data_IF_748158998063
#
_entry.id   IF_748158998063
#
_cell.length_a   1.000
_cell.length_b   1.000
_cell.length_c   1.000
_cell.angle_alpha   90.00
_cell.angle_beta   90.00
_cell.angle_gamma   90.00
#
_symmetry.space_group_name_H-M   'P 1'
#
loop_
_entity.id
_entity.type
_entity.pdbx_description
1 polymer ?
#
# COMPACT_ATOMS: atom_id res chain seq x y z
N UNK A 1 12.30 29.26 -16.67
CA UNK A 1 10.78 28.17 -16.91
C UNK A 1 11.01 26.72 -17.00
N UNK A 2 11.55 26.48 -17.84
CA UNK A 2 11.60 24.83 -17.32
C UNK A 2 11.96 23.88 -15.96
N UNK A 3 12.57 24.39 -15.44
CA UNK A 3 12.90 24.44 -13.52
C UNK A 3 11.30 24.59 -13.30
N UNK A 4 11.05 25.54 -13.25
CA UNK A 4 9.15 26.23 -12.62
C UNK A 4 8.49 24.74 -13.02
N UNK A 5 8.25 24.27 -14.34
CA UNK A 5 7.36 23.21 -15.16
C UNK A 5 7.52 21.89 -14.45
N UNK A 6 8.99 21.54 -14.22
CA UNK A 6 9.57 20.22 -13.91
C UNK A 6 8.79 20.26 -12.19
N UNK A 7 9.22 21.38 -11.49
CA UNK A 7 8.45 21.40 -10.33
C UNK A 7 7.31 21.14 -10.24
N UNK A 8 6.34 21.86 -10.90
CA UNK A 8 4.70 21.59 -11.03
C UNK A 8 4.36 20.21 -11.58
N UNK A 9 5.32 19.52 -12.76
CA UNK A 9 5.06 18.94 -12.86
C UNK A 9 5.15 17.51 -11.33
N UNK A 10 6.30 18.03 -10.87
CA UNK A 10 6.53 16.94 -9.84
C UNK A 10 5.79 16.94 -8.71
N UNK A 11 5.20 17.66 -8.93
CA UNK A 11 3.85 18.39 -7.49
C UNK A 11 3.19 17.63 -8.05
N UNK A 12 2.73 17.69 -8.98
CA UNK A 12 1.35 17.42 -9.56
C UNK A 12 1.06 15.98 -9.62
N UNK A 13 2.39 15.13 -9.73
CA UNK A 13 2.23 13.84 -9.81
C UNK A 13 2.34 12.43 -8.70
N UNK A 14 3.37 13.48 -7.70
CA UNK A 14 3.08 12.84 -5.90
C UNK A 14 1.60 13.61 -5.90
N UNK A 15 1.11 14.35 -5.99
CA UNK A 15 -0.27 14.39 -5.29
C UNK A 15 -1.49 13.31 -6.08
N UNK A 16 -1.22 13.64 -7.38
CA UNK A 16 -2.01 12.01 -8.21
C UNK A 16 -1.54 10.70 -7.71
N UNK A 17 -0.89 10.75 -7.32
CA UNK A 17 -0.09 9.42 -6.91
C UNK A 17 -0.83 8.97 -5.36
N UNK A 18 -1.01 9.83 -4.76
CA UNK A 18 -1.25 9.88 -3.14
C UNK A 18 -3.12 9.85 -3.18
N UNK A 19 -3.87 10.49 -3.69
CA UNK A 19 -5.27 10.43 -4.24
C UNK A 19 -5.99 9.06 -4.61
N UNK A 20 -5.63 8.29 -5.01
CA UNK A 20 -6.11 7.51 -5.34
C UNK A 20 -5.31 6.31 -5.54
N UNK A 21 -5.42 4.77 -4.69
CA UNK A 21 -5.05 4.05 -4.72
C UNK A 21 -4.68 3.04 -6.45
N UNK A 22 -3.78 3.85 -6.99
CA UNK A 22 -4.07 3.03 -8.53
C UNK A 22 -3.46 1.90 -8.85
N UNK A 23 -3.84 0.86 -9.67
CA UNK A 23 -3.75 -0.03 -9.68
C UNK A 23 -2.12 -0.45 -10.46
N UNK A 24 -1.80 0.42 -11.52
CA UNK A 24 -0.64 0.45 -11.41
C UNK A 24 0.62 0.65 -10.69
N UNK A 25 0.32 1.69 -9.30
CA UNK A 25 1.29 1.59 -8.74
C UNK A 25 1.34 0.27 -7.64
N UNK A 26 0.36 -0.31 -7.49
CA UNK A 26 -0.23 -2.06 -6.70
C UNK A 26 1.24 -2.74 -6.83
N UNK A 27 2.24 -3.48 -5.87
CA UNK A 27 2.93 -4.09 -5.60
C UNK A 27 3.06 -4.90 -4.56
N UNK A 28 3.47 -5.84 -4.91
CA UNK A 28 3.41 -7.52 -4.50
C UNK A 28 4.67 -6.99 -3.44
N UNK A 29 4.95 -7.30 -2.12
CA UNK A 29 6.63 -7.94 -1.47
C UNK A 29 6.54 -8.88 -0.67
N UNK A 30 7.58 -9.54 -0.91
CA UNK A 30 7.72 -11.10 -0.31
C UNK A 30 9.21 -11.08 0.64
N UNK A 31 9.07 -11.37 1.69
CA UNK A 31 10.27 -11.43 2.30
C UNK A 31 10.51 -12.79 3.63
N UNK A 32 11.80 -13.52 3.78
CA UNK A 32 11.92 -14.39 4.24
C UNK A 32 11.71 -14.02 5.79
N UNK A 33 11.17 -14.58 6.55
CA UNK A 33 11.71 -14.48 7.97
C UNK A 33 12.91 -14.77 8.57
N UNK A 34 13.67 -14.12 9.35
CA UNK A 34 14.96 -14.52 10.26
C UNK A 34 14.78 -14.47 11.69
N UNK A 35 15.07 -15.87 12.26
CA UNK A 35 15.53 -16.63 13.23
C UNK A 35 15.60 -15.33 14.39
N UNK A 36 15.14 -15.23 15.69
CA UNK A 36 14.86 -13.66 16.57
C UNK A 36 14.67 -12.42 15.89
N UNK A 37 14.07 -12.27 14.59
CA UNK A 37 14.07 -10.88 14.52
C UNK A 37 12.54 -10.89 14.21
N UNK A 38 12.08 -9.47 15.19
CA UNK A 38 10.47 -9.19 15.07
C UNK A 38 10.65 -8.07 14.00
N UNK A 39 11.55 -7.25 13.38
CA UNK A 39 10.67 -6.44 12.57
C UNK A 39 11.91 -5.99 11.19
N UNK A 40 11.27 -5.90 10.25
CA UNK A 40 11.62 -5.77 8.92
C UNK A 40 11.59 -4.74 8.46
N UNK A 41 12.35 -4.19 7.31
CA UNK A 41 12.46 -2.78 6.43
C UNK A 41 11.16 -3.10 5.10
N UNK A 42 10.21 -2.05 5.31
CA UNK A 42 9.12 -2.22 4.34
C UNK A 42 10.55 -1.14 2.82
N UNK A 43 9.71 -1.87 1.64
CA UNK A 43 10.17 -1.23 0.31
C UNK A 43 10.44 0.32 0.52
N UNK A 44 12.01 0.77 0.14
CA UNK A 44 11.53 2.24 0.29
C UNK A 44 10.39 3.20 -0.75
N UNK A 45 9.75 2.56 -1.32
CA UNK A 45 8.66 3.29 -2.27
C UNK A 45 7.63 2.60 -1.30
N UNK A 46 7.55 1.68 -0.53
CA UNK A 46 5.93 2.07 -0.03
C UNK A 46 5.22 2.80 0.84
N UNK A 47 4.19 2.68 0.24
CA UNK A 47 3.17 4.39 0.51
C UNK A 47 2.49 3.88 1.96
N UNK A 48 1.28 2.75 1.77
CA UNK A 48 0.26 2.47 2.36
C UNK A 48 -0.08 1.19 1.96
N UNK A 49 -0.51 0.32 3.02
CA UNK A 49 -0.42 -1.47 2.84
C UNK A 49 -2.18 -1.82 2.00
N UNK A 50 -2.03 -2.30 1.62
CA UNK A 50 -3.32 -3.15 0.54
C UNK A 50 -3.88 -3.73 1.86
N UNK A 51 -5.34 -3.54 2.70
CA UNK A 51 -5.65 -4.22 3.89
C UNK A 51 -6.07 -5.24 3.13
N UNK A 52 -5.69 -6.32 4.46
CA UNK A 52 -6.22 -7.94 4.08
C UNK A 52 -5.37 -8.81 3.49
N UNK A 53 -4.34 -8.04 3.71
CA UNK A 53 -3.61 -9.64 1.70
C UNK A 53 -2.23 -9.62 2.67
N UNK A 54 -2.01 -9.88 3.66
CA UNK A 54 -0.72 -10.29 4.36
C UNK A 54 -0.90 -11.71 4.86
N UNK A 55 0.01 -12.21 4.14
CA UNK A 55 -0.39 -14.04 4.39
C UNK A 55 1.28 -14.68 5.06
N UNK A 56 1.30 -15.54 5.71
CA UNK A 56 2.30 -16.39 5.48
C UNK A 56 1.82 -17.48 4.06
N UNK A 57 2.95 -17.54 3.41
CA UNK A 57 3.14 -18.46 2.36
C UNK A 57 3.42 -19.93 2.56
N UNK A 58 4.18 -19.83 3.45
CA UNK A 58 4.53 -21.23 4.36
C UNK A 58 3.80 -22.51 4.94
N UNK A 59 3.07 -21.69 5.43
CA UNK A 59 1.89 -21.97 6.83
C UNK A 59 0.68 -21.92 5.97
N UNK A 60 0.40 -21.33 4.71
CA UNK A 60 -1.02 -20.93 4.38
C UNK A 60 -1.45 -20.76 5.23
N UNK A 61 -1.58 -19.74 6.17
CA UNK A 61 -2.49 -18.78 7.15
C UNK A 61 -2.48 -17.27 6.78
N UNK A 62 -3.40 -15.98 7.33
CA UNK A 62 -3.54 -14.73 7.44
C UNK A 62 -2.89 -14.67 7.87
N UNK A 63 -1.90 -13.08 8.16
CA UNK A 63 -1.25 -12.79 9.24
C UNK A 63 -2.35 -11.73 9.85
N UNK A 64 -2.61 -11.33 11.22
CA UNK A 64 -3.62 -10.72 11.58
C UNK A 64 -2.94 -9.44 12.09
N UNK A 65 -3.71 -8.34 10.91
CA UNK A 65 -3.32 -7.04 11.54
C UNK A 65 -4.30 -5.83 10.68
N UNK A 66 -3.71 -4.92 10.23
CA UNK A 66 -2.69 -3.97 11.48
C UNK A 66 -3.15 -3.71 13.06
N UNK A 67 -2.42 -4.70 14.25
CA UNK A 67 -2.88 -4.18 15.16
C UNK A 67 -2.56 -2.67 15.95
N UNK A 68 -3.57 -2.17 16.24
CA UNK A 68 -3.72 -1.19 17.16
C UNK A 68 -2.78 -1.02 18.53
N UNK A 69 -1.88 -0.23 18.89
CA UNK A 69 -1.05 0.65 19.42
C UNK A 69 -1.00 -0.24 21.36
N UNK A 70 -2.52 -0.07 21.45
CA UNK A 70 -2.73 -0.36 23.04
C UNK A 70 -3.14 -2.11 23.04
N UNK A 71 -4.08 -2.29 21.60
CA UNK A 71 -4.38 -3.70 21.74
C UNK A 71 -2.50 -4.82 21.58
N UNK A 72 -1.70 -3.99 21.25
CA UNK A 72 0.07 -4.13 20.77
C UNK A 72 0.24 -4.40 22.62
N UNK A 73 0.39 -3.56 22.90
CA UNK A 73 0.80 -3.42 24.46
C UNK A 73 0.05 -4.39 25.69
N UNK A 74 -1.19 -4.88 25.55
CA UNK A 74 -1.68 -5.50 25.86
C UNK A 74 -1.20 -6.99 25.69
N UNK A 75 -0.68 -7.55 24.18
CA UNK A 75 -0.59 -8.76 24.03
C UNK A 75 0.89 -8.88 24.34
N UNK A 76 1.80 -8.03 24.67
CA UNK A 76 3.17 -8.27 24.93
C UNK A 76 3.11 -8.24 26.38
N UNK A 77 1.99 -7.56 27.04
CA UNK A 77 2.29 -7.45 28.93
C UNK A 77 1.45 -8.72 29.40
N UNK A 78 0.38 -9.10 28.29
CA UNK A 78 -0.23 -10.70 29.13
C UNK A 78 0.29 -11.90 29.73
N UNK A 79 0.27 -12.39 30.60
CA UNK A 79 0.05 -13.77 31.33
C UNK A 79 -0.06 -14.78 30.55
N UNK A 80 -0.61 -14.49 29.05
CA UNK A 80 -1.13 -15.75 28.45
C UNK A 80 -0.35 -15.93 27.66
N UNK A 81 0.20 -17.08 27.60
CA UNK A 81 1.68 -17.23 26.87
C UNK A 81 1.23 -16.98 25.03
N UNK A 82 2.36 -17.24 24.10
CA UNK A 82 2.36 -17.28 22.83
C UNK A 82 1.71 -18.36 22.37
N UNK A 83 -0.05 -19.06 22.07
CA UNK A 83 -0.60 -19.99 22.03
C UNK A 83 -1.26 -19.47 21.10
N UNK A 84 -0.83 -18.63 19.91
CA UNK A 84 -2.00 -18.27 19.18
C UNK A 84 -1.13 -18.54 17.52
N UNK A 85 -1.61 -19.87 17.01
CA UNK A 85 -1.41 -20.01 15.69
C UNK A 85 -1.04 -18.78 15.11
N UNK A 86 -1.47 -18.08 14.46
CA UNK A 86 -1.70 -17.19 13.50
C UNK A 86 -1.15 -16.11 13.86
N UNK A 87 0.23 -16.02 13.43
CA UNK A 87 1.02 -14.70 13.57
C UNK A 87 0.14 -12.64 13.07
N UNK A 88 1.17 -12.13 14.01
CA UNK A 88 0.17 -10.58 13.89
C UNK A 88 1.30 -10.09 13.35
N UNK A 89 0.89 -9.05 12.98
CA UNK A 89 1.31 -8.00 12.38
C UNK A 89 1.24 -6.50 13.18
N UNK A 90 1.65 -5.28 12.74
CA UNK A 90 1.76 -4.03 12.82
C UNK A 90 2.80 -3.33 12.23
N UNK A 91 2.36 -2.20 11.53
CA UNK A 91 3.62 -0.97 10.99
C UNK A 91 3.66 0.03 12.03
N UNK A 92 5.20 0.32 12.54
CA UNK A 92 5.53 1.37 13.04
C UNK A 92 6.35 2.22 12.14
N UNK A 93 6.59 3.74 12.79
CA UNK A 93 8.08 4.15 12.14
C UNK A 93 9.00 3.75 12.90
N UNK A 94 10.19 3.49 12.16
CA UNK A 94 11.00 3.51 12.87
C UNK A 94 12.23 4.59 13.31
N UNK A 95 12.87 4.43 13.97
CA UNK A 95 13.92 5.59 14.73
C UNK A 95 14.10 6.51 13.52
N UNK A 96 14.46 6.59 12.59
CA UNK A 96 15.43 7.27 11.28
C UNK A 96 13.71 8.08 11.16
N UNK A 97 12.51 7.87 11.31
CA UNK A 97 10.94 8.30 10.84
C UNK A 97 10.91 8.46 9.66
N UNK A 98 11.45 8.21 8.80
CA UNK A 98 12.15 8.07 7.07
C UNK A 98 11.98 6.20 6.83
N UNK A 99 12.18 5.42 7.74
CA UNK A 99 12.32 3.94 7.38
C UNK A 99 10.94 3.16 8.24
N UNK A 100 9.78 2.63 7.40
CA UNK A 100 8.70 1.95 7.78
C UNK A 100 8.73 0.84 8.58
N UNK A 101 8.53 0.25 9.28
CA UNK A 101 9.28 -0.93 9.67
C UNK A 101 7.51 -2.28 9.72
N UNK A 102 7.56 -3.16 9.24
CA UNK A 102 7.27 -4.28 9.56
C UNK A 102 7.16 -5.04 10.69
N UNK A 103 6.36 -5.13 11.79
CA UNK A 103 6.69 -5.87 13.00
C UNK A 103 6.04 -6.67 12.90
N UNK A 104 6.41 -8.10 13.35
CA UNK A 104 5.67 -9.30 13.55
C UNK A 104 6.01 -9.95 15.14
N UNK A 105 4.88 -10.46 15.71
CA UNK A 105 4.41 -11.19 16.76
C UNK A 105 3.39 -12.84 16.29
N UNK A 106 4.45 -14.22 16.99
CA UNK A 106 5.33 -14.05 18.05
C UNK A 106 6.68 -13.33 16.80
N UNK A 107 7.62 -13.34 17.65
CA UNK A 107 9.18 -13.18 16.69
C UNK A 107 9.82 -14.65 16.33
N UNK A 108 9.93 -14.64 14.89
CA UNK A 108 10.74 -16.03 14.36
C UNK A 108 11.46 -17.04 15.34
N UNK A 109 11.06 -18.22 15.76
CA UNK A 109 11.98 -19.11 16.23
C UNK A 109 12.92 -19.53 14.89
N UNK A 110 12.44 -19.37 13.97
CA UNK A 110 13.32 -20.18 12.82
C UNK A 110 13.14 -19.30 11.52
N UNK A 111 14.30 -19.06 10.70
CA UNK A 111 14.30 -18.86 9.48
C UNK A 111 13.24 -19.57 8.68
N UNK A 112 13.12 -18.75 7.53
CA UNK A 112 12.46 -19.09 6.23
C UNK A 112 11.61 -19.23 5.94
N UNK A 113 10.49 -18.53 6.44
CA UNK A 113 8.77 -18.30 6.59
C UNK A 113 8.87 -17.07 5.51
N UNK A 114 7.80 -17.82 4.42
CA UNK A 114 7.29 -16.52 3.13
C UNK A 114 6.63 -15.65 3.76
N UNK A 115 6.76 -14.56 4.16
CA UNK A 115 5.45 -13.91 4.63
C UNK A 115 5.05 -13.00 3.16
N UNK A 116 3.75 -12.61 2.63
CA UNK A 116 3.91 -11.86 1.73
C UNK A 116 2.56 -10.90 2.08
N UNK A 117 2.62 -9.54 1.61
CA UNK A 117 1.56 -8.42 1.24
C UNK A 117 1.72 -8.05 -0.05
N UNK A 118 0.56 -7.05 -0.17
CA UNK A 118 0.64 -6.42 -1.23
C UNK A 118 0.47 -4.69 -0.63
N UNK A 119 1.04 -3.87 -1.36
CA UNK A 119 1.05 -2.15 -1.44
C UNK A 119 0.64 -1.64 -1.86
N UNK A 120 0.42 -0.63 -1.90
CA UNK A 120 0.35 1.15 -2.69
C UNK A 120 1.50 1.56 -2.87
N UNK A 121 2.85 1.77 -4.05
CA UNK A 121 3.84 2.25 -4.07
C UNK A 121 3.88 3.64 -4.57
N UNK A 122 4.43 4.75 -3.76
CA UNK A 122 4.75 6.09 -4.18
C UNK A 122 5.76 6.38 -5.04
N UNK A 123 6.12 5.68 -5.88
CA UNK A 123 6.81 5.68 -7.14
C UNK A 123 6.44 5.57 -8.23
N UNK A 124 5.59 7.21 -8.51
CA UNK A 124 5.05 7.51 -10.07
C UNK A 124 5.43 7.36 -11.25
N UNK A 125 6.97 7.43 -11.32
CA UNK A 125 7.85 7.56 -12.15
C UNK A 125 8.73 6.63 -12.65
N UNK A 126 8.94 5.86 -13.81
CA UNK A 126 9.64 5.71 -14.72
C UNK A 126 11.12 5.52 -14.93
N UNK A 127 12.13 5.04 -14.30
CA UNK A 127 13.59 5.42 -14.92
C UNK A 127 13.95 4.62 -16.14
N UNK A 128 14.23 6.04 -16.98
CA UNK A 128 14.67 5.45 -18.40
C UNK A 128 13.99 3.86 -19.02
N UNK A 129 14.10 3.20 -19.25
CA UNK A 129 12.99 1.87 -20.10
C UNK A 129 12.06 0.84 -19.52
N UNK A 130 12.09 1.28 -17.95
CA UNK A 130 11.47 0.79 -17.08
C UNK A 130 11.54 -0.49 -16.32
N UNK A 131 13.52 0.15 -16.11
CA UNK A 131 13.94 -1.00 -15.23
C UNK A 131 13.65 -0.53 -13.83
N UNK A 132 13.31 0.83 -13.52
CA UNK A 132 13.52 1.13 -12.16
C UNK A 132 12.36 1.76 -12.13
N UNK A 133 11.85 2.14 -10.84
CA UNK A 133 10.71 3.46 -10.34
C UNK A 133 11.46 4.13 -9.14
N UNK A 134 10.70 5.36 -9.62
CA UNK A 134 11.44 6.20 -8.50
C UNK A 134 10.22 7.71 -8.20
N UNK A 135 10.27 8.54 -7.18
CA UNK A 135 9.19 9.55 -6.90
C UNK A 135 9.25 10.78 -7.63
N UNK A 136 9.96 10.95 -8.33
CA UNK A 136 10.22 12.05 -9.20
C UNK A 136 10.92 11.71 -10.59
N UNK A 137 10.95 12.74 -11.19
CA UNK A 137 11.04 13.11 -12.71
C UNK A 137 12.32 13.65 -12.18
N UNK A 138 13.65 12.77 -13.71
CA UNK A 138 14.98 14.42 -12.96
C UNK A 138 15.72 14.31 -14.04
N UNK A 139 15.48 13.26 -15.03
CA UNK A 139 16.16 13.07 -16.46
C UNK A 139 15.45 13.19 -17.50
N UNK A 140 15.53 13.66 -18.78
CA UNK A 140 14.55 13.56 -19.97
C UNK A 140 14.13 12.55 -20.19
N UNK A 141 14.94 11.30 -20.04
CA UNK A 141 14.28 9.53 -20.31
C UNK A 141 13.38 9.42 -19.68
N UNK A 142 13.13 9.93 -18.49
CA UNK A 142 12.26 9.53 -17.47
C UNK A 142 10.69 9.35 -17.48
N UNK A 143 9.75 9.03 -17.49
CA UNK A 143 8.25 9.07 -17.81
C UNK A 143 7.42 8.65 -16.86
N UNK A 144 6.15 9.77 -16.66
CA UNK A 144 5.49 8.98 -15.80
C UNK A 144 4.82 8.19 -16.17
N UNK A 145 4.32 6.89 -14.54
CA UNK A 145 3.66 5.71 -14.85
C UNK A 145 1.89 5.97 -15.16
N UNK A 146 1.60 7.47 -14.18
CA UNK A 146 -0.03 7.61 -14.57
C UNK A 146 -0.17 8.12 -16.10
N UNK A 147 -1.70 8.16 -16.19
CA UNK A 147 -2.41 8.35 -17.00
C UNK A 147 -1.94 9.76 -17.67
N UNK A 148 -1.16 9.61 -19.16
CA UNK A 148 -0.79 11.27 -19.41
C UNK A 148 -1.27 12.22 -19.77
N UNK A 149 -2.75 12.00 -19.67
CA UNK A 149 -3.54 13.03 -19.90
C UNK A 149 -3.99 13.70 -18.72
N UNK A 150 -4.14 13.16 -17.62
CA UNK A 150 -4.15 13.66 -16.32
C UNK A 150 -3.14 14.10 -16.08
N UNK A 151 -1.77 13.99 -16.49
CA UNK A 151 -0.60 14.85 -16.31
C UNK A 151 -0.64 15.79 -16.49
N UNK A 152 -0.71 16.03 -18.60
CA UNK A 152 -1.01 17.09 -18.64
C UNK A 152 -2.02 18.01 -18.61
N UNK A 153 -2.87 17.62 -17.96
CA UNK A 153 -4.14 18.63 -17.63
C UNK A 153 -3.64 19.06 -16.46
N UNK A 154 -2.83 18.02 -15.29
CA UNK A 154 -2.86 18.82 -14.45
C UNK A 154 -1.90 19.66 -14.22
N UNK A 155 -0.14 19.64 -15.39
CA UNK A 155 0.26 20.68 -15.21
C UNK A 155 -0.20 22.28 -16.04
N UNK A 156 -0.95 21.89 -17.16
CA UNK A 156 -1.11 23.11 -17.81
C UNK A 156 -2.14 24.02 -16.72
N UNK A 157 -3.68 23.55 -15.77
CA UNK A 157 -4.17 24.05 -14.83
C UNK A 157 -2.99 24.93 -13.65
N UNK A 158 -2.23 24.35 -13.29
CA UNK A 158 -0.89 24.94 -12.30
C UNK A 158 -0.23 25.47 -12.97
N UNK A 159 0.40 25.58 -14.25
CA UNK A 159 0.83 26.45 -14.93
C UNK A 159 0.19 27.45 -14.83
N UNK A 160 -0.98 27.82 -15.39
CA UNK A 160 -1.70 29.01 -15.46
C UNK A 160 -1.92 29.86 -14.35
N UNK A 161 -2.58 29.15 -13.32
CA UNK A 161 -2.30 29.19 -11.90
C UNK A 161 -1.02 30.41 -11.41
N UNK A 162 -0.12 29.49 -11.48
CA UNK A 162 1.33 30.32 -11.34
C UNK A 162 1.76 31.27 -12.09
N UNK A 163 1.33 31.61 -13.43
CA UNK A 163 0.97 32.68 -13.98
C UNK A 163 -0.16 33.72 -13.62
N UNK A 164 -0.82 33.82 -12.73
CA UNK A 164 -2.13 34.49 -12.59
C UNK A 164 -3.16 34.56 -13.90
N UNK A 165 -3.07 33.69 -14.71
CA UNK A 165 -3.97 33.54 -15.94
C UNK A 165 -5.67 32.99 -15.47
N UNK A 166 -6.65 33.27 -16.07
CA UNK A 166 -7.66 32.12 -16.06
C UNK A 166 -7.32 30.78 -15.89
N UNK A 167 -7.87 30.02 -15.21
CA UNK A 167 -7.56 28.62 -14.65
C UNK A 167 -8.89 27.23 -14.73
N UNK A 168 -9.95 27.79 -14.38
CA UNK A 168 -11.08 27.28 -13.60
C UNK A 168 -11.83 26.25 -14.34
N UNK A 169 -11.69 26.30 -15.59
CA UNK A 169 -11.80 25.58 -16.98
C UNK A 169 -10.94 24.16 -16.98
N UNK A 170 -9.63 24.44 -16.98
CA UNK A 170 -8.75 23.59 -16.88
C UNK A 170 -8.73 22.67 -15.70
N UNK A 171 -9.08 23.59 -14.65
CA UNK A 171 -9.14 22.84 -13.30
C UNK A 171 -10.42 21.83 -13.52
N UNK A 172 -11.58 22.25 -14.13
CA UNK A 172 -12.76 21.17 -14.26
C UNK A 172 -12.59 19.97 -15.64
N UNK A 173 -11.90 20.42 -16.62
CA UNK A 173 -11.29 19.53 -17.24
C UNK A 173 -10.57 18.25 -16.53
N UNK A 174 -9.54 18.70 -16.11
CA UNK A 174 -8.84 18.00 -15.45
C UNK A 174 -9.61 17.38 -14.23
N UNK A 175 -10.62 17.81 -13.78
CA UNK A 175 -11.28 17.01 -12.43
C UNK A 175 -12.27 16.01 -12.93
N UNK A 176 -12.65 16.35 -14.21
CA UNK A 176 -13.90 15.49 -14.88
C UNK A 176 -12.68 14.52 -15.41
N UNK A 177 -11.69 14.51 -15.73
CA UNK A 177 -10.85 13.42 -15.90
C UNK A 177 -10.56 12.41 -15.14
N UNK A 178 -9.98 13.29 -13.94
CA UNK A 178 -9.63 12.37 -12.39
C UNK A 178 -10.86 11.50 -12.62
N UNK A 179 -11.96 12.11 -12.33
CA UNK A 179 -13.14 11.09 -11.74
C UNK A 179 -13.49 9.80 -12.72
N UNK A 180 -13.17 10.21 -14.09
CA UNK A 180 -13.75 9.29 -14.99
C UNK A 180 -12.80 8.37 -14.98
N UNK A 181 -11.31 8.61 -15.01
CA UNK A 181 -10.11 7.29 -14.82
C UNK A 181 -9.71 6.72 -13.50
N UNK A 182 -10.14 7.68 -12.62
CA UNK A 182 -9.85 6.62 -11.16
C UNK A 182 -10.96 5.74 -11.02
N UNK A 183 -12.23 6.26 -11.25
CA UNK A 183 -13.78 5.03 -11.45
C UNK A 183 -13.25 3.47 -12.42
N UNK A 184 -12.24 4.40 -13.08
CA UNK A 184 -12.13 2.69 -14.32
C UNK A 184 -10.90 1.94 -13.78
N UNK A 185 -10.34 2.52 -12.91
CA UNK A 185 -9.47 2.03 -12.56
C UNK A 185 -9.37 0.93 -11.33
N UNK A 186 -10.35 1.40 -10.52
CA UNK A 186 -10.31 0.52 -9.36
C UNK A 186 -11.54 -0.69 -9.70
N UNK A 187 -10.98 -1.97 -9.83
CA UNK A 187 -11.45 -3.21 -10.19
C UNK A 187 -12.04 -3.57 -8.81
N UNK A 188 -13.54 -3.50 -9.11
CA UNK A 188 -14.57 -3.89 -8.24
C UNK A 188 -14.79 -5.03 -8.47
N UNK A 189 -15.04 -6.03 -7.28
CA UNK A 189 -15.33 -6.84 -7.29
C UNK A 189 -16.67 -7.43 -7.61
N UNK A 190 -16.95 -7.50 -8.92
CA UNK A 190 -18.09 -7.45 -10.09
C UNK A 190 -19.63 -7.60 -8.92
N UNK A 191 -20.31 -6.17 -8.90
CA UNK A 191 -21.71 -6.12 -7.94
C UNK A 191 -22.54 -6.70 -8.19
N UNK A 192 -22.19 -7.73 -6.98
CA UNK A 192 -23.47 -9.21 -7.46
C UNK A 192 -24.53 -9.03 -6.66
N UNK A 193 -25.68 -8.95 -7.42
CA UNK A 193 -27.33 -8.98 -6.69
C UNK A 193 -27.56 -9.65 -5.95
N UNK A 194 -26.73 -11.00 -5.69
CA UNK A 194 -27.05 -12.11 -4.79
C UNK A 194 -25.96 -12.01 -4.67
N UNK A 195 -26.06 -11.42 -2.62
CA UNK A 195 -25.04 -10.84 -2.03
C UNK A 195 -23.52 -11.90 -1.65
N UNK A 196 -22.55 -11.23 -1.65
CA UNK A 196 -21.36 -12.09 -1.54
C UNK A 196 -21.23 -13.20 -1.62
N UNK A 197 -21.21 -13.75 -3.00
CA UNK A 197 -20.83 -15.37 -3.62
C UNK A 197 -19.38 -15.38 -3.30
N UNK A 198 -19.12 -16.40 -2.47
CA UNK A 198 -17.33 -16.82 -1.92
C UNK A 198 -17.73 -16.18 -0.23
N UNK A 199 -18.61 -16.35 0.77
CA UNK A 199 -17.79 -16.47 2.34
C UNK A 199 -17.66 -18.00 1.63
N UNK A 200 -16.47 -18.67 1.48
CA UNK A 200 -16.05 -19.63 1.63
C UNK A 200 -16.35 -19.69 3.27
N UNK A 201 -17.15 -20.05 3.92
CA UNK A 201 -16.90 -20.43 4.89
C UNK A 201 -16.69 -21.90 5.45
N UNK A 202 -15.39 -21.76 5.51
CA UNK A 202 -14.49 -22.08 5.84
C UNK A 202 -14.57 -22.29 8.08
N UNK A 203 -14.19 -23.52 8.54
CA UNK A 203 -14.66 -23.51 9.45
C UNK A 203 -14.02 -22.31 10.56
N UNK A 204 -14.39 -21.00 11.27
CA UNK A 204 -13.77 -20.06 11.24
C UNK A 204 -14.12 -20.01 13.09
N UNK A 205 -13.57 -19.25 13.23
CA UNK A 205 -13.44 -18.87 15.18
C UNK A 205 -14.41 -19.46 16.27
N UNK A 206 -16.05 -19.28 15.14
CA UNK A 206 -16.82 -19.24 15.67
C UNK A 206 -17.15 -21.09 16.32
N UNK A 207 -15.86 -21.47 15.05
CA UNK A 207 -17.13 -23.08 15.67
C UNK A 207 -15.30 -23.84 15.50
N UNK A 208 -14.37 -23.07 16.37
CA UNK A 208 -13.10 -23.99 17.19
C UNK A 208 -13.09 -23.61 18.31
N UNK A 209 -13.56 -24.61 19.15
CA UNK A 209 -13.25 -24.46 20.63
C UNK A 209 -12.19 -23.79 20.87
N UNK A 210 -12.08 -22.54 21.46
CA UNK A 210 -10.62 -21.54 21.74
C UNK A 210 -10.54 -22.26 23.65
N UNK A 211 -11.01 -23.17 24.20
CA UNK A 211 -10.70 -23.35 25.52
C UNK A 211 -10.01 -24.62 25.83
N UNK A 212 -9.85 -25.64 24.76
CA UNK A 212 -9.31 -26.93 24.84
C UNK A 212 -10.51 -27.93 25.67
N UNK A 213 -11.35 -27.60 25.97
CA UNK A 213 -12.78 -28.22 26.89
C UNK A 213 -13.56 -28.53 25.41
N UNK A 214 -14.30 -29.88 25.17
CA UNK A 214 -15.21 -30.30 23.90
C UNK A 214 -14.81 -31.52 23.77
N UNK A 215 -15.47 -32.92 23.74
CA UNK A 215 -15.48 -34.00 22.70
C UNK A 215 -15.89 -33.50 21.37
#
# INVERSE_FOLDING_TARGET
MARQMLSLFNAHGKELASDTDWTILDRVNVFPTVVDQAEYDLPGDFDHLVINTVWDRSQLTPVRGPISPAMWQTIKSGLIGNGIYFRRYRIVRGVNMAVRKFVIDPTPGTSGADLVFEYISNAWVSLNDGSSICTRVTNDTDFPLLDATLMRLGLKWRFLRAKGLPFTTELNEHNEMLDKISGRDRPEPGASLVGPGLVQRFLGYLNIPETGYGN
#
